data_IF_637205184971
#
_entry.id   IF_637205184971
#
_cell.length_a   1.000
_cell.length_b   1.000
_cell.length_c   1.000
_cell.angle_alpha   90.00
_cell.angle_beta   90.00
_cell.angle_gamma   90.00
#
_symmetry.space_group_name_H-M   'P 1'
#
loop_
_entity.id
_entity.type
_entity.pdbx_description
1 polymer ?
#
# COMPACT_ATOMS: atom_id res chain seq x y z
N UNK A 1 63.14 -90.24 58.35
CA UNK A 1 63.10 -90.44 57.21
C UNK A 1 61.79 -90.14 57.30
N UNK A 2 62.00 -88.50 56.63
CA UNK A 2 60.32 -88.02 56.33
C UNK A 2 58.76 -87.70 57.16
N UNK A 3 59.00 -86.63 57.73
CA UNK A 3 58.37 -85.16 57.39
C UNK A 3 56.64 -86.01 57.26
N UNK A 4 55.78 -84.93 58.42
CA UNK A 4 54.57 -84.83 58.18
C UNK A 4 54.08 -83.42 58.26
N UNK A 5 54.13 -82.57 57.07
CA UNK A 5 53.12 -81.51 57.02
C UNK A 5 52.40 -80.69 57.76
N UNK A 6 53.06 -79.15 57.34
CA UNK A 6 52.75 -78.50 58.27
C UNK A 6 51.52 -77.60 57.20
N UNK A 7 50.51 -77.63 57.51
CA UNK A 7 49.40 -77.02 57.05
C UNK A 7 49.55 -75.32 57.18
N UNK A 8 49.71 -74.63 55.98
CA UNK A 8 49.99 -73.47 55.55
C UNK A 8 48.43 -73.31 55.02
N UNK A 9 47.24 -72.49 55.84
CA UNK A 9 45.86 -71.95 55.23
C UNK A 9 46.68 -70.88 54.47
N UNK A 10 46.13 -70.74 53.17
CA UNK A 10 46.18 -69.14 52.64
C UNK A 10 44.67 -68.78 52.77
N UNK A 11 44.38 -68.38 53.74
CA UNK A 11 43.17 -67.80 54.37
C UNK A 11 43.79 -65.72 54.16
N UNK A 12 43.93 -65.09 53.36
CA UNK A 12 44.58 -63.61 53.53
C UNK A 12 44.19 -63.29 52.67
N UNK A 13 43.67 -63.76 51.38
CA UNK A 13 43.78 -63.12 50.23
C UNK A 13 42.70 -62.57 49.25
N UNK A 14 41.24 -63.07 49.64
CA UNK A 14 39.73 -63.05 49.96
C UNK A 14 39.71 -61.18 49.95
N UNK A 15 39.88 -61.12 51.41
CA UNK A 15 39.32 -59.31 51.30
C UNK A 15 40.20 -58.41 50.38
N UNK A 16 41.61 -58.72 50.09
CA UNK A 16 41.99 -57.35 49.24
C UNK A 16 41.15 -57.74 47.57
N UNK A 17 40.91 -58.56 47.07
CA UNK A 17 40.51 -58.86 45.92
C UNK A 17 38.89 -58.00 45.83
N UNK A 18 38.28 -58.58 46.87
CA UNK A 18 36.86 -58.14 47.12
C UNK A 18 36.89 -56.35 47.10
N UNK A 19 37.48 -55.79 47.71
CA UNK A 19 38.27 -54.24 47.92
C UNK A 19 38.28 -53.71 46.84
N UNK A 20 39.26 -54.20 45.87
CA UNK A 20 39.93 -53.94 44.90
C UNK A 20 38.53 -53.82 43.19
N UNK A 21 37.41 -54.85 43.44
CA UNK A 21 36.53 -55.50 43.02
C UNK A 21 35.71 -53.94 43.25
N UNK A 22 35.47 -53.51 44.18
CA UNK A 22 34.40 -52.83 44.83
C UNK A 22 34.98 -51.14 44.83
N UNK A 23 36.33 -50.98 44.69
CA UNK A 23 36.80 -49.95 44.16
C UNK A 23 36.76 -49.41 42.70
N UNK A 24 37.05 -50.75 41.38
CA UNK A 24 36.42 -50.31 40.15
C UNK A 24 35.56 -50.67 39.89
N UNK A 25 34.63 -50.83 40.77
CA UNK A 25 32.87 -51.03 40.50
C UNK A 25 32.22 -49.97 40.67
N UNK A 26 33.03 -49.14 42.09
CA UNK A 26 32.54 -47.71 42.21
C UNK A 26 33.66 -46.65 41.03
N UNK A 27 34.59 -46.37 40.59
CA UNK A 27 34.61 -45.85 39.84
C UNK A 27 34.43 -45.94 38.36
N UNK A 28 33.80 -47.35 38.00
CA UNK A 28 32.95 -47.34 36.83
C UNK A 28 31.67 -46.48 36.92
N UNK A 29 31.13 -47.08 38.06
CA UNK A 29 30.14 -45.92 38.23
C UNK A 29 30.04 -44.67 38.32
N UNK A 30 31.25 -44.22 38.84
CA UNK A 30 31.25 -42.58 39.24
C UNK A 30 31.24 -42.19 37.61
N UNK A 31 32.07 -42.88 36.97
CA UNK A 31 32.31 -42.40 35.40
C UNK A 31 30.99 -41.95 34.55
N UNK A 32 30.28 -43.59 34.94
CA UNK A 32 29.14 -43.38 34.03
C UNK A 32 28.27 -42.76 34.22
N UNK A 33 28.30 -41.95 35.84
CA UNK A 33 27.62 -41.51 36.15
C UNK A 33 27.61 -39.88 35.35
N UNK A 34 29.07 -39.45 35.66
CA UNK A 34 29.59 -38.21 35.00
C UNK A 34 29.48 -38.27 33.53
N UNK A 35 29.17 -39.33 32.57
CA UNK A 35 29.17 -39.39 31.08
C UNK A 35 27.51 -38.94 30.80
N UNK A 36 26.41 -39.79 31.66
CA UNK A 36 24.93 -39.39 31.82
C UNK A 36 24.59 -37.86 32.35
N UNK A 37 25.72 -37.24 33.17
CA UNK A 37 25.48 -35.75 33.60
C UNK A 37 25.70 -35.34 32.50
N UNK A 38 27.08 -35.22 31.72
CA UNK A 38 27.00 -34.39 30.47
C UNK A 38 25.99 -34.96 29.52
N UNK A 39 25.39 -35.74 29.14
CA UNK A 39 24.71 -35.98 27.90
C UNK A 39 23.56 -35.37 28.03
N UNK A 40 22.91 -35.23 29.44
CA UNK A 40 21.84 -34.84 29.79
C UNK A 40 21.77 -33.27 29.59
N UNK A 41 23.03 -32.85 30.45
CA UNK A 41 23.64 -30.84 29.98
C UNK A 41 23.49 -30.68 28.88
N UNK A 42 24.46 -31.73 27.78
CA UNK A 42 23.51 -31.53 26.27
C UNK A 42 22.66 -31.54 25.67
N UNK A 43 21.87 -31.98 25.94
CA UNK A 43 20.42 -32.24 25.50
C UNK A 43 19.61 -31.11 26.35
N UNK A 44 19.59 -30.64 27.21
CA UNK A 44 19.20 -29.47 27.81
C UNK A 44 19.38 -28.14 27.17
N UNK A 45 20.86 -28.16 26.94
CA UNK A 45 21.49 -26.82 26.16
C UNK A 45 21.15 -26.83 24.69
N UNK A 46 20.60 -28.24 23.87
CA UNK A 46 20.72 -27.84 23.12
C UNK A 46 18.47 -27.97 22.75
N UNK A 47 18.26 -28.53 23.64
CA UNK A 47 16.82 -28.34 23.71
C UNK A 47 16.26 -27.05 23.99
N UNK A 48 17.17 -26.34 24.81
CA UNK A 48 16.87 -24.37 25.06
C UNK A 48 17.21 -23.81 23.89
N UNK A 49 18.16 -24.22 23.22
CA UNK A 49 18.79 -23.60 21.67
C UNK A 49 17.44 -23.96 20.89
N UNK A 50 17.23 -25.17 20.77
CA UNK A 50 15.85 -25.17 20.03
C UNK A 50 14.77 -24.53 20.17
N UNK A 51 14.34 -24.13 21.07
CA UNK A 51 13.24 -23.41 21.59
C UNK A 51 13.71 -22.05 21.29
N UNK A 52 14.54 -21.26 21.95
CA UNK A 52 15.02 -19.61 21.61
C UNK A 52 15.16 -19.61 19.92
N UNK A 53 15.71 -20.57 19.15
CA UNK A 53 15.66 -21.13 17.56
C UNK A 53 14.02 -20.58 17.16
N UNK A 54 13.43 -20.94 17.56
CA UNK A 54 11.77 -20.92 16.99
C UNK A 54 11.32 -19.57 17.87
N UNK A 55 11.68 -19.21 18.82
CA UNK A 55 10.99 -18.09 19.73
C UNK A 55 11.59 -16.75 18.63
N UNK A 56 12.90 -16.34 18.33
CA UNK A 56 13.61 -16.05 17.08
C UNK A 56 12.87 -15.63 15.78
N UNK A 57 12.66 -16.70 14.95
CA UNK A 57 11.95 -16.83 13.67
C UNK A 57 10.86 -16.45 14.14
N UNK A 58 10.19 -16.95 14.75
CA UNK A 58 8.31 -16.51 14.88
C UNK A 58 8.69 -15.01 15.22
N UNK A 59 9.44 -14.38 15.92
CA UNK A 59 9.75 -13.02 16.42
C UNK A 59 10.05 -12.63 15.13
N UNK A 60 10.91 -12.83 14.24
CA UNK A 60 11.20 -12.15 12.68
C UNK A 60 10.41 -12.34 11.84
N UNK A 61 9.61 -13.60 11.43
CA UNK A 61 8.10 -13.60 10.82
C UNK A 61 7.15 -12.63 11.44
N UNK A 62 6.87 -11.88 12.39
CA UNK A 62 6.27 -10.96 13.07
C UNK A 62 6.77 -9.51 12.57
N UNK A 63 7.50 -9.60 12.85
CA UNK A 63 8.47 -8.10 12.40
C UNK A 63 8.32 -7.98 11.08
N UNK A 64 8.56 -9.48 9.93
CA UNK A 64 8.43 -8.96 9.03
C UNK A 64 6.71 -8.99 8.21
N UNK A 65 6.00 -9.39 8.90
CA UNK A 65 4.83 -8.86 8.98
C UNK A 65 4.15 -7.74 9.07
N UNK A 66 4.49 -7.26 10.29
CA UNK A 66 4.58 -5.46 10.38
C UNK A 66 5.45 -5.00 9.48
N UNK A 67 6.18 -4.91 9.41
CA UNK A 67 6.86 -4.59 8.02
C UNK A 67 6.58 -4.40 6.75
N UNK A 68 5.62 -5.02 6.18
CA UNK A 68 4.61 -5.08 5.17
C UNK A 68 3.70 -4.61 5.31
N UNK A 69 3.19 -4.39 6.18
CA UNK A 69 1.62 -4.11 6.83
C UNK A 69 2.11 -2.68 6.73
N UNK A 70 3.11 -2.29 7.21
CA UNK A 70 3.44 -0.56 6.84
C UNK A 70 4.25 0.34 6.05
N UNK A 71 4.40 -0.82 5.16
CA UNK A 71 4.86 -0.52 3.89
C UNK A 71 3.89 -0.05 2.77
N UNK A 72 2.54 -1.49 3.36
CA UNK A 72 1.25 -1.26 1.97
C UNK A 72 0.60 0.32 2.84
N UNK A 73 0.77 0.31 4.24
CA UNK A 73 -0.16 1.80 4.62
C UNK A 73 0.30 3.19 3.70
N UNK A 74 1.38 3.45 2.95
CA UNK A 74 2.35 4.18 2.57
C UNK A 74 3.22 4.41 1.53
N UNK A 75 4.44 3.17 2.01
CA UNK A 75 5.57 3.41 1.48
C UNK A 75 6.49 3.39 2.17
N UNK A 76 8.27 3.63 2.14
CA UNK A 76 8.49 3.40 3.36
C UNK A 76 9.51 4.92 4.15
N UNK A 77 7.93 5.58 3.67
CA UNK A 77 8.17 6.91 4.33
C UNK A 77 6.70 7.80 4.27
N UNK A 78 6.24 7.90 5.71
CA UNK A 78 4.91 7.61 5.80
C UNK A 78 4.83 9.36 6.03
N UNK A 79 5.96 9.78 6.60
CA UNK A 79 5.91 11.43 7.24
C UNK A 79 6.15 11.75 6.07
N UNK A 80 6.73 11.92 4.71
CA UNK A 80 6.90 12.69 3.83
C UNK A 80 8.22 13.92 4.14
N UNK A 81 9.13 13.44 5.09
CA UNK A 81 10.22 14.42 5.64
C UNK A 81 11.86 13.74 3.97
N UNK A 82 11.09 12.82 3.15
CA UNK A 82 12.08 12.21 2.09
C UNK A 82 12.98 11.65 2.82
N UNK A 83 13.13 10.90 3.99
CA UNK A 83 13.76 10.02 4.81
C UNK A 83 13.15 8.81 5.11
N UNK A 84 13.63 7.42 5.38
CA UNK A 84 13.16 6.38 5.39
C UNK A 84 12.44 6.14 7.15
N UNK A 85 11.26 5.82 7.18
CA UNK A 85 10.60 6.15 8.39
C UNK A 85 11.80 4.64 9.49
N UNK A 86 11.78 5.10 10.74
CA UNK A 86 11.95 3.96 11.86
C UNK A 86 11.14 3.62 12.01
N UNK A 87 10.76 2.19 12.43
CA UNK A 87 9.54 1.44 12.54
C UNK A 87 9.79 0.82 13.77
N UNK A 88 9.25 1.24 15.21
CA UNK A 88 9.13 0.30 16.61
C UNK A 88 8.38 -0.59 16.45
N UNK A 89 8.61 -2.09 16.07
CA UNK A 89 8.01 -3.23 16.11
C UNK A 89 7.41 -3.01 17.57
N UNK A 90 6.00 -3.43 17.92
CA UNK A 90 5.70 -4.04 19.48
C UNK A 90 6.42 -5.22 19.99
N UNK A 91 6.52 -5.41 21.06
CA UNK A 91 6.99 -6.35 21.70
C UNK A 91 5.69 -7.59 21.43
N UNK A 92 6.55 -9.19 21.21
CA UNK A 92 4.84 -10.14 21.53
C UNK A 92 5.25 -10.65 22.72
N UNK A 93 3.72 -11.06 23.63
CA UNK A 93 4.12 -11.14 24.93
C UNK A 93 3.11 -12.69 24.27
N UNK A 94 4.07 -13.43 24.98
CA UNK A 94 3.16 -15.26 25.15
C UNK A 94 2.02 -15.44 25.93
N UNK A 95 0.59 -15.15 25.58
CA UNK A 95 -0.96 -15.42 26.16
C UNK A 95 -0.20 -16.74 27.03
N UNK A 96 0.58 -17.65 26.94
CA UNK A 96 0.89 -18.87 27.68
C UNK A 96 1.44 -18.48 29.03
N UNK A 97 2.84 -17.81 28.80
CA UNK A 97 3.72 -18.19 30.32
C UNK A 97 4.38 -16.80 30.58
N UNK A 98 3.27 -15.64 29.59
CA UNK A 98 4.03 -13.80 29.88
C UNK A 98 5.43 -13.52 29.15
N UNK A 99 5.78 -14.56 28.75
CA UNK A 99 7.62 -14.04 27.80
C UNK A 99 7.18 -13.77 26.92
N UNK A 100 8.54 -12.19 27.16
CA UNK A 100 8.48 -11.64 25.87
C UNK A 100 9.87 -11.82 24.87
N UNK A 101 8.80 -11.65 23.59
CA UNK A 101 10.20 -11.73 21.96
C UNK A 101 10.42 -10.52 21.73
N UNK A 102 11.15 -9.95 21.51
CA UNK A 102 11.16 -8.59 20.48
C UNK A 102 11.47 -8.45 19.01
N UNK A 103 11.07 -8.07 18.18
CA UNK A 103 11.11 -7.48 17.17
C UNK A 103 11.71 -6.35 16.31
N UNK A 104 12.79 -6.50 15.51
CA UNK A 104 12.95 -5.46 14.42
C UNK A 104 12.94 -5.25 13.42
N UNK A 105 12.66 -3.95 12.53
CA UNK A 105 12.34 -3.73 11.45
C UNK A 105 13.83 -2.94 10.41
N UNK A 106 14.41 -3.11 9.53
CA UNK A 106 14.81 -2.13 9.14
C UNK A 106 14.48 -2.42 7.36
N UNK A 107 14.43 -0.87 7.01
CA UNK A 107 13.87 -0.51 5.56
C UNK A 107 15.35 -0.11 5.08
N UNK A 108 15.59 -0.62 3.77
CA UNK A 108 17.08 -0.05 2.82
C UNK A 108 16.34 0.22 1.83
N UNK A 109 16.50 1.23 1.11
CA UNK A 109 16.29 2.39 0.00
C UNK A 109 17.38 2.61 -1.06
N UNK A 110 18.63 2.10 -0.42
CA UNK A 110 19.49 2.37 -1.08
C UNK A 110 19.90 2.20 -2.08
N UNK A 111 20.74 2.97 -3.02
CA UNK A 111 21.06 1.97 -4.52
C UNK A 111 21.87 1.15 -4.63
N UNK A 112 22.09 0.39 -5.39
CA UNK A 112 22.58 -0.76 -5.60
C UNK A 112 22.67 -1.69 -5.11
N UNK A 113 21.37 -1.97 -3.94
CA UNK A 113 21.10 -2.74 -3.30
C UNK A 113 20.42 -3.87 -3.93
N UNK A 114 19.84 -5.05 -3.66
CA UNK A 114 19.33 -6.14 -4.24
C UNK A 114 18.12 -5.91 -4.84
N UNK A 115 17.41 -5.02 -4.48
CA UNK A 115 15.82 -4.50 -4.87
C UNK A 115 16.25 -3.31 -5.13
N UNK A 116 17.31 -2.26 -5.49
CA UNK A 116 17.32 -1.36 -5.94
C UNK A 116 18.42 -1.15 -6.95
N UNK A 117 18.02 -1.04 -8.36
CA UNK A 117 19.07 -1.01 -9.19
C UNK A 117 20.36 0.07 -9.18
N UNK A 118 21.52 -0.10 -9.38
CA UNK A 118 22.33 0.76 -9.53
C UNK A 118 22.47 1.95 -10.00
N UNK A 119 22.24 3.36 -9.84
CA UNK A 119 21.49 3.98 -10.37
C UNK A 119 20.34 4.48 -10.51
N UNK A 120 19.54 3.74 -9.50
CA UNK A 120 18.17 4.23 -9.47
C UNK A 120 18.03 5.58 -8.54
N UNK A 121 17.25 5.97 -8.94
CA UNK A 121 16.72 7.35 -7.90
C UNK A 121 15.98 6.32 -6.59
N UNK A 122 16.64 6.60 -5.61
CA UNK A 122 15.78 6.19 -4.07
C UNK A 122 14.65 6.53 -4.26
N UNK A 123 13.52 6.06 -5.11
CA UNK A 123 11.81 6.11 -4.99
C UNK A 123 11.21 5.91 -4.13
N UNK A 124 11.47 5.73 -2.80
CA UNK A 124 10.93 5.15 -1.27
C UNK A 124 9.50 4.59 -2.04
N UNK A 125 9.45 3.87 -2.92
CA UNK A 125 8.75 2.76 -3.50
C UNK A 125 9.04 1.52 -3.56
N UNK A 126 10.58 0.98 -3.35
CA UNK A 126 11.20 -0.40 -3.73
C UNK A 126 12.44 -0.09 -2.92
N UNK A 127 12.85 -1.38 -2.24
CA UNK A 127 13.98 -1.86 -1.14
C UNK A 127 13.58 -2.67 -0.65
N UNK A 128 14.85 -3.23 0.53
CA UNK A 128 14.68 -4.38 1.29
C UNK A 128 14.30 -3.94 2.51
N UNK A 129 13.13 -5.14 2.78
CA UNK A 129 12.77 -4.84 4.37
C UNK A 129 13.50 -6.04 5.09
N UNK A 130 14.24 -5.89 5.93
CA UNK A 130 14.69 -6.59 7.10
C UNK A 130 14.23 -6.65 8.20
N UNK A 131 13.77 -7.78 8.71
CA UNK A 131 13.53 -8.32 10.04
C UNK A 131 14.21 -9.36 10.82
N UNK A 132 14.31 -8.72 12.13
CA UNK A 132 15.10 -9.66 12.99
C UNK A 132 14.18 -9.19 14.11
N UNK A 133 14.13 -10.84 14.55
CA UNK A 133 13.62 -11.75 16.24
C UNK A 133 14.32 -12.25 16.79
N UNK A 134 14.55 -11.33 18.51
CA UNK A 134 14.79 -12.51 19.05
C UNK A 134 13.98 -12.90 20.07
N UNK A 135 15.18 -13.90 20.79
CA UNK A 135 14.45 -14.89 21.38
C UNK A 135 13.96 -13.90 22.85
N UNK A 136 13.73 -14.48 24.10
CA UNK A 136 12.99 -14.11 25.34
C UNK A 136 14.15 -13.46 26.41
N UNK A 137 15.36 -13.87 25.87
CA UNK A 137 16.52 -13.77 26.54
C UNK A 137 17.46 -12.71 25.95
N UNK A 138 17.66 -12.99 24.40
CA UNK A 138 18.43 -11.75 23.73
C UNK A 138 19.37 -13.18 23.42
N UNK A 139 19.68 -14.57 23.25
CA UNK A 139 21.24 -14.88 22.97
C UNK A 139 20.34 -15.59 21.71
N UNK A 140 19.26 -15.91 21.42
CA UNK A 140 19.05 -16.17 19.94
C UNK A 140 18.51 -15.34 18.92
N UNK A 141 19.23 -14.68 17.80
CA UNK A 141 18.48 -14.06 16.78
C UNK A 141 18.38 -14.38 15.80
N UNK A 142 17.27 -13.95 14.59
CA UNK A 142 17.26 -14.68 13.18
C UNK A 142 16.67 -13.55 12.53
N UNK A 143 17.53 -13.70 11.31
CA UNK A 143 17.12 -11.96 10.39
C UNK A 143 16.81 -12.82 9.10
N UNK A 144 15.41 -12.32 8.84
CA UNK A 144 15.00 -12.49 7.59
C UNK A 144 14.39 -11.32 6.29
N UNK A 145 15.19 -11.46 5.34
CA UNK A 145 15.07 -9.99 4.24
C UNK A 145 14.35 -10.45 3.06
N UNK A 146 13.38 -9.53 2.46
CA UNK A 146 12.75 -9.90 1.41
C UNK A 146 12.65 -8.64 0.71
N UNK A 147 12.37 -8.28 -0.43
CA UNK A 147 12.67 -7.21 -1.14
C UNK A 147 10.89 -6.83 -1.37
N UNK A 148 10.63 -5.45 -1.22
CA UNK A 148 9.45 -5.04 -1.28
C UNK A 148 9.09 -4.02 -2.68
N UNK A 149 8.34 -3.49 -2.87
CA UNK A 149 8.08 -2.89 -4.39
C UNK A 149 6.66 -2.54 -4.23
N UNK A 150 6.09 -1.35 -4.55
CA UNK A 150 5.00 -0.93 -5.60
C UNK A 150 3.80 -1.39 -6.45
N UNK A 151 3.19 -1.85 -6.66
CA UNK A 151 2.75 -1.95 -8.07
C UNK A 151 1.95 -0.93 -9.06
N UNK A 152 3.10 -0.04 -9.96
CA UNK A 152 2.36 0.56 -10.49
C UNK A 152 1.14 0.39 -11.22
N UNK A 153 -0.31 1.12 -10.28
CA UNK A 153 -1.26 0.63 -10.73
C UNK A 153 -2.12 2.02 -11.95
N UNK A 154 -1.52 2.96 -11.96
CA UNK A 154 -1.60 4.59 -12.55
C UNK A 154 -0.40 4.49 -13.94
N UNK A 155 -1.12 4.71 -14.66
CA UNK A 155 -0.27 5.24 -16.06
C UNK A 155 1.06 6.22 -15.81
N UNK A 156 2.60 6.47 -15.73
CA UNK A 156 3.38 7.44 -14.95
C UNK A 156 3.10 8.61 -15.76
N UNK A 157 2.14 9.06 -16.99
CA UNK A 157 2.00 10.42 -17.35
C UNK A 157 -0.01 10.72 -17.67
N UNK A 158 -0.68 10.77 -16.46
CA UNK A 158 -2.03 10.71 -16.70
C UNK A 158 -2.04 12.52 -17.66
N UNK A 159 -3.62 11.99 -18.42
CA UNK A 159 -4.57 13.20 -19.55
C UNK A 159 -4.34 14.32 -18.44
N UNK A 160 -3.81 15.83 -19.28
CA UNK A 160 -3.88 16.68 -18.59
C UNK A 160 -4.73 17.84 -18.39
N UNK A 161 -6.03 16.75 -17.77
CA UNK A 161 -7.33 17.02 -17.87
C UNK A 161 -8.36 16.82 -16.37
N UNK A 162 -8.95 17.73 -15.87
CA UNK A 162 -9.57 17.19 -14.75
C UNK A 162 -11.00 16.57 -15.16
N UNK A 163 -11.16 16.58 -16.09
CA UNK A 163 -12.32 15.76 -16.69
C UNK A 163 -12.03 14.87 -18.16
N UNK A 164 -12.20 13.87 -18.03
CA UNK A 164 -11.97 13.13 -19.48
C UNK A 164 -13.54 12.40 -19.37
N UNK A 165 -13.92 12.39 -20.47
CA UNK A 165 -15.37 11.53 -20.69
C UNK A 165 -15.47 10.85 -22.31
N UNK A 166 -15.79 10.14 -22.45
CA UNK A 166 -16.26 9.65 -23.95
C UNK A 166 -17.46 10.00 -24.46
N UNK A 167 -18.17 10.07 -23.07
CA UNK A 167 -19.76 11.39 -24.27
C UNK A 167 -19.83 12.47 -23.65
N UNK A 168 -20.84 12.84 -23.75
CA UNK A 168 -20.84 14.92 -23.44
C UNK A 168 -21.10 15.05 -21.86
N UNK A 169 -20.89 16.15 -21.94
CA UNK A 169 -20.87 17.16 -20.78
C UNK A 169 -22.42 17.93 -20.48
N UNK A 170 -22.76 17.65 -19.92
CA UNK A 170 -24.52 18.87 -19.52
C UNK A 170 -24.83 18.70 -17.68
N UNK A 171 -24.11 19.68 -17.50
CA UNK A 171 -23.76 20.44 -16.04
C UNK A 171 -24.97 21.29 -15.89
N UNK A 172 -26.00 21.46 -15.65
CA UNK A 172 -26.74 22.65 -15.47
C UNK A 172 -26.79 23.69 -14.15
N UNK A 173 -25.98 23.09 -13.03
CA UNK A 173 -25.55 23.77 -11.66
C UNK A 173 -24.56 24.60 -11.90
N UNK A 174 -24.09 25.25 -10.65
CA UNK A 174 -22.65 26.45 -10.63
C UNK A 174 -21.25 25.52 -10.46
N UNK A 175 -21.23 24.41 -11.85
CA UNK A 175 -20.26 23.71 -11.77
C UNK A 175 -18.92 24.11 -12.00
N UNK A 176 -17.33 24.03 -11.49
CA UNK A 176 -16.35 24.73 -12.01
C UNK A 176 -15.19 23.65 -11.79
N UNK A 177 -14.57 24.04 -13.26
CA UNK A 177 -13.39 22.81 -13.60
C UNK A 177 -12.25 23.89 -13.34
N UNK A 178 -11.43 23.69 -12.84
CA UNK A 178 -9.74 24.77 -12.27
C UNK A 178 -8.59 23.41 -13.01
N UNK A 179 -8.05 24.06 -14.17
CA UNK A 179 -6.49 23.43 -14.17
C UNK A 179 -5.58 24.55 -13.95
N UNK A 180 -4.62 24.36 -12.85
CA UNK A 180 -3.39 25.15 -12.36
C UNK A 180 -2.04 24.80 -13.71
N UNK A 181 -1.91 23.52 -13.50
CA UNK A 181 -0.94 22.72 -14.29
C UNK A 181 -0.71 22.87 -15.71
N UNK A 182 -2.13 22.73 -16.38
CA UNK A 182 -2.27 22.46 -17.82
C UNK A 182 -3.10 23.78 -18.20
N UNK A 183 -3.24 24.50 -19.70
CA UNK A 183 -3.86 25.41 -20.30
C UNK A 183 -5.07 24.45 -20.45
N UNK A 184 -5.50 23.47 -20.59
CA UNK A 184 -6.92 22.01 -20.57
C UNK A 184 -7.76 22.05 -19.32
N UNK A 185 -9.24 22.10 -19.47
CA UNK A 185 -9.62 21.29 -18.36
C UNK A 185 -10.31 20.36 -18.68
N UNK A 186 -11.26 20.09 -19.84
CA UNK A 186 -11.80 18.87 -20.32
C UNK A 186 -11.23 18.50 -21.71
N UNK A 187 -12.10 16.68 -21.69
CA UNK A 187 -11.81 16.40 -22.65
C UNK A 187 -12.95 15.16 -22.87
N UNK A 188 -13.84 15.56 -24.03
CA UNK A 188 -15.25 15.20 -23.78
C UNK A 188 -15.23 14.55 -25.65
N UNK A 189 -16.03 13.37 -25.63
CA UNK A 189 -15.90 12.90 -27.31
C UNK A 189 -16.94 13.08 -27.70
N UNK A 190 -17.99 13.85 -26.43
CA UNK A 190 -19.30 14.27 -27.48
C UNK A 190 -19.47 15.73 -27.05
N UNK A 191 -20.74 16.34 -27.22
CA UNK A 191 -20.79 17.90 -26.92
C UNK A 191 -20.80 17.93 -25.58
N UNK A 192 -19.78 19.55 -25.12
CA UNK A 192 -20.10 19.94 -23.49
C UNK A 192 -20.84 21.43 -23.60
N UNK A 193 -22.13 21.14 -23.02
CA UNK A 193 -22.80 22.26 -23.26
C UNK A 193 -23.02 23.39 -22.29
N UNK A 194 -22.65 24.32 -22.45
CA UNK A 194 -22.53 25.81 -21.68
C UNK A 194 -23.91 26.52 -22.00
N UNK A 195 -24.99 25.93 -22.37
CA UNK A 195 -26.14 27.03 -22.80
C UNK A 195 -26.93 27.83 -21.92
N UNK A 196 -27.55 26.38 -21.24
CA UNK A 196 -28.26 26.51 -19.58
C UNK A 196 -27.19 26.06 -18.55
N UNK A 197 -25.92 26.19 -18.51
CA UNK A 197 -24.93 26.08 -17.43
C UNK A 197 -24.31 27.05 -17.24
N UNK A 198 -24.22 27.03 -15.66
CA UNK A 198 -23.20 28.01 -14.75
C UNK A 198 -21.77 27.58 -14.98
N UNK A 199 -21.30 26.35 -15.76
CA UNK A 199 -20.53 25.95 -15.38
C UNK A 199 -19.22 27.24 -16.50
N UNK A 200 -18.28 27.04 -15.18
CA UNK A 200 -17.12 28.04 -15.31
C UNK A 200 -15.83 27.14 -15.76
N UNK A 201 -14.70 27.25 -16.57
CA UNK A 201 -13.68 26.64 -16.30
C UNK A 201 -12.54 27.75 -16.04
N UNK A 202 -11.69 27.54 -15.34
CA UNK A 202 -10.32 28.43 -14.68
C UNK A 202 -9.06 27.48 -15.12
N UNK A 203 -8.20 28.25 -15.97
CA UNK A 203 -6.68 27.66 -16.28
C UNK A 203 -6.01 28.53 -15.41
N UNK A 204 -4.68 28.00 -15.55
CA UNK A 204 -3.46 29.06 -14.49
C UNK A 204 -3.93 30.48 -15.33
N UNK A 205 -3.63 31.31 -14.53
CA UNK A 205 -3.23 33.09 -14.43
C UNK A 205 -2.33 33.09 -15.59
N UNK A 206 -2.27 33.27 -16.67
CA UNK A 206 -0.94 33.38 -17.41
C UNK A 206 0.92 33.82 -17.04
N UNK A 207 0.52 33.41 -15.49
CA UNK A 207 1.76 34.57 -14.84
C UNK A 207 2.89 33.42 -14.79
N UNK A 208 4.16 33.70 -15.05
CA UNK A 208 5.43 32.81 -14.79
C UNK A 208 5.45 32.09 -13.68
N UNK A 209 4.61 32.34 -12.84
CA UNK A 209 4.49 32.17 -10.96
C UNK A 209 4.02 30.69 -10.86
N UNK A 210 3.54 29.94 -12.30
CA UNK A 210 3.47 28.50 -12.03
C UNK A 210 4.05 27.12 -11.17
N UNK A 211 5.55 27.64 -11.40
CA UNK A 211 6.87 27.41 -10.80
C UNK A 211 6.53 27.89 -9.60
N UNK A 212 6.01 28.97 -8.88
CA UNK A 212 6.15 29.42 -7.39
C UNK A 212 5.52 28.88 -6.60
N UNK A 213 3.77 29.12 -7.17
CA UNK A 213 3.11 28.53 -6.76
C UNK A 213 2.85 26.83 -5.82
N UNK A 214 2.24 26.67 -4.56
CA UNK A 214 2.61 25.79 -3.72
C UNK A 214 1.93 24.50 -4.41
N UNK A 215 2.36 23.34 -3.99
CA UNK A 215 0.87 22.69 -3.76
C UNK A 215 -0.08 22.76 -3.35
N UNK A 216 -0.37 22.96 -2.06
CA UNK A 216 -1.75 23.33 -1.58
C UNK A 216 -2.84 24.78 -2.46
N UNK A 217 -1.57 25.18 -3.12
CA UNK A 217 -2.52 26.30 -3.82
C UNK A 217 -2.93 25.80 -5.19
N UNK A 218 -2.44 24.73 -6.00
CA UNK A 218 -2.20 24.34 -7.21
C UNK A 218 -3.95 23.24 -7.08
N UNK A 219 -4.31 22.75 -5.89
CA UNK A 219 -5.22 22.13 -5.69
C UNK A 219 -6.27 22.55 -5.06
N UNK A 220 -6.23 23.76 -4.19
CA UNK A 220 -7.24 24.84 -4.02
C UNK A 220 -8.58 24.56 -4.65
N UNK A 221 -10.01 24.43 -4.47
CA UNK A 221 -10.95 24.45 -5.38
C UNK A 221 -11.01 25.88 -5.13
N UNK A 222 -10.64 26.90 -4.63
CA UNK A 222 -11.14 28.57 -5.17
C UNK A 222 -10.21 28.86 -6.32
N UNK A 223 -11.34 29.33 -7.31
CA UNK A 223 -11.18 29.95 -8.67
C UNK A 223 -10.59 30.81 -8.33
N UNK A 224 -10.63 32.23 -7.10
CA UNK A 224 -9.98 33.66 -7.19
C UNK A 224 -8.18 33.27 -6.99
N UNK A 225 -7.92 32.07 -6.79
CA UNK A 225 -6.10 31.79 -6.43
C UNK A 225 -5.49 31.77 -7.60
N UNK A 226 -4.91 32.65 -7.92
CA UNK A 226 -3.70 32.56 -9.69
C UNK A 226 -4.78 31.72 -10.70
N UNK A 227 -5.90 31.87 -10.88
CA UNK A 227 -6.69 31.29 -12.50
C UNK A 227 -7.26 32.40 -12.99
N UNK A 228 -7.52 32.72 -14.89
CA UNK A 228 -8.04 33.48 -15.46
C UNK A 228 -9.12 31.81 -15.66
N UNK A 229 -10.55 32.40 -16.22
CA UNK A 229 -11.07 31.93 -16.78
C UNK A 229 -11.10 31.83 -18.25
N UNK A 230 -11.58 30.85 -18.39
CA UNK A 230 -11.01 30.55 -20.14
C UNK A 230 -12.61 29.71 -20.70
N UNK A 231 -13.84 28.96 -20.14
CA UNK A 231 -14.80 29.06 -20.24
C UNK A 231 -15.96 29.70 -19.71
N UNK A 232 -16.97 30.03 -20.65
CA UNK A 232 -18.03 30.24 -19.37
C UNK A 232 -19.71 30.81 -20.81
N UNK A 233 -20.73 30.30 -19.75
CA UNK A 233 -21.93 30.80 -20.74
C UNK A 233 -21.11 32.24 -21.31
N UNK A 234 -20.74 33.20 -20.53
CA UNK A 234 -20.91 34.67 -20.99
C UNK A 234 -19.67 35.12 -22.20
N UNK A 235 -18.45 33.83 -21.88
CA UNK A 235 -17.14 34.04 -23.02
C UNK A 235 -17.11 33.00 -23.88
N UNK A 236 -18.47 32.28 -24.15
CA UNK A 236 -18.65 30.78 -24.92
C UNK A 236 -17.24 29.60 -24.45
N UNK A 237 -17.23 28.47 -25.41
CA UNK A 237 -16.38 27.51 -25.06
C UNK A 237 -14.75 27.93 -25.46
N UNK A 238 -13.87 28.24 -24.54
CA UNK A 238 -12.84 28.32 -25.29
C UNK A 238 -11.87 27.47 -25.44
N UNK A 239 -10.48 27.27 -25.75
CA UNK A 239 -9.54 26.05 -26.28
C UNK A 239 -9.22 25.48 -25.56
N UNK A 240 -9.66 25.54 -23.91
CA UNK A 240 -9.65 24.73 -23.10
C UNK A 240 -10.08 23.51 -22.39
N UNK A 241 -11.43 23.00 -23.43
CA UNK A 241 -12.34 21.89 -23.71
C UNK A 241 -11.86 21.87 -24.75
N UNK A 242 -11.74 20.09 -24.93
CA UNK A 242 -11.85 19.51 -26.20
C UNK A 242 -13.10 18.90 -26.23
N UNK A 243 -14.10 19.11 -27.07
CA UNK A 243 -15.29 18.69 -27.22
C UNK A 243 -15.46 17.64 -28.60
N UNK A 244 -16.44 16.77 -29.04
CA UNK A 244 -16.66 16.17 -29.59
C UNK A 244 -15.86 15.46 -30.31
N UNK A 245 -14.79 14.87 -29.57
CA UNK A 245 -13.37 14.41 -30.02
C UNK A 245 -14.23 12.86 -30.15
N UNK A 246 -13.91 12.44 -31.80
CA UNK A 246 -14.73 11.08 -32.38
C UNK A 246 -13.31 9.95 -31.88
N UNK A 247 -12.15 10.64 -31.92
CA UNK A 247 -11.18 9.52 -31.26
C UNK A 247 -11.67 9.06 -29.80
N UNK A 248 -11.74 9.98 -29.40
CA UNK A 248 -12.35 9.71 -27.79
C UNK A 248 -13.09 9.17 -27.62
N UNK A 249 -14.66 9.64 -28.31
CA UNK A 249 -16.09 9.10 -28.34
C UNK A 249 -15.68 7.32 -28.99
N UNK A 250 -15.19 7.17 -29.63
CA UNK A 250 -14.89 5.39 -30.08
C UNK A 250 -13.80 4.61 -29.63
N UNK A 251 -13.30 5.05 -28.54
CA UNK A 251 -11.71 4.23 -27.98
C UNK A 251 -13.32 2.71 -26.95
N UNK A 252 -12.82 1.66 -27.27
CA UNK A 252 -13.31 0.72 -26.37
C UNK A 252 -13.02 0.80 -24.87
N UNK A 253 -13.45 0.38 -24.06
CA UNK A 253 -13.54 0.13 -22.47
C UNK A 253 -11.89 -0.28 -22.52
N UNK A 254 -11.45 -1.06 -22.71
CA UNK A 254 -10.18 -1.14 -22.42
C UNK A 254 -9.07 -0.15 -22.85
N UNK A 255 -9.41 0.40 -23.82
CA UNK A 255 -8.72 1.58 -24.49
C UNK A 255 -8.60 2.42 -23.90
N UNK A 256 -9.74 3.24 -23.36
CA UNK A 256 -9.96 4.03 -22.38
C UNK A 256 -9.49 3.91 -21.01
N UNK A 257 -9.93 3.51 -20.34
CA UNK A 257 -9.06 2.70 -18.71
C UNK A 257 -7.74 2.46 -19.18
N UNK A 258 -6.74 2.14 -19.85
CA UNK A 258 -5.66 2.11 -19.99
C UNK A 258 -5.13 3.37 -20.75
N UNK A 259 -5.82 4.53 -20.56
CA UNK A 259 -5.48 5.88 -20.44
C UNK A 259 -4.61 6.16 -19.18
N UNK A 260 -5.22 5.94 -18.37
CA UNK A 260 -5.13 6.07 -16.64
C UNK A 260 -5.10 5.50 -16.31
N UNK A 261 -4.73 3.79 -16.04
CA UNK A 261 -4.26 2.66 -15.60
C UNK A 261 -3.08 1.59 -16.38
N UNK A 262 -2.00 1.28 -15.87
CA UNK A 262 -0.66 0.67 -16.65
C UNK A 262 -1.15 -0.56 -16.43
N UNK A 263 -2.40 -1.24 -15.63
CA UNK A 263 -2.86 -2.57 -15.06
C UNK A 263 -4.02 -2.73 -15.87
N UNK A 264 -4.78 -4.02 -16.87
CA UNK A 264 -5.50 -4.34 -17.08
C UNK A 264 -6.96 -4.50 -16.37
N UNK A 265 -7.83 -4.13 -16.42
CA UNK A 265 -9.14 -3.33 -15.64
C UNK A 265 -9.42 -4.67 -14.69
N UNK A 266 -9.80 -5.81 -15.24
CA UNK A 266 -9.94 -7.34 -14.30
C UNK A 266 -8.54 -7.35 -13.24
N UNK A 267 -7.21 -6.85 -13.44
CA UNK A 267 -6.32 -7.13 -12.29
C UNK A 267 -6.29 -6.05 -11.47
N UNK A 268 -6.77 -4.79 -12.08
CA UNK A 268 -7.60 -3.45 -10.94
C UNK A 268 -8.19 -4.05 -9.53
N UNK A 269 -8.76 -5.17 -10.25
CA UNK A 269 -10.35 -5.24 -9.43
C UNK A 269 -10.12 -6.36 -8.53
N UNK A 270 -8.93 -7.14 -8.98
CA UNK A 270 -8.34 -8.61 -8.21
C UNK A 270 -7.80 -7.43 -7.03
N UNK A 271 -6.78 -6.83 -7.27
CA UNK A 271 -5.89 -6.11 -6.17
C UNK A 271 -6.99 -5.75 -5.55
N UNK A 272 -8.35 -4.90 -5.81
CA UNK A 272 -8.68 -3.90 -5.02
C UNK A 272 -9.68 -5.09 -3.68
N UNK A 273 -10.17 -6.23 -4.30
CA UNK A 273 -10.24 -7.41 -4.03
C UNK A 273 -9.23 -8.40 -2.79
N UNK A 274 -7.83 -8.41 -3.30
CA UNK A 274 -7.38 -8.62 -2.60
C UNK A 274 -6.53 -8.30 -1.10
N UNK A 275 -7.08 -6.36 -1.50
CA UNK A 275 -6.83 -5.83 -0.11
C UNK A 275 -8.15 -5.84 0.67
N UNK A 276 -9.32 -6.41 0.33
CA UNK A 276 -10.82 -6.15 1.26
C UNK A 276 -10.86 -4.05 0.94
N UNK A 277 -11.13 -3.99 -0.31
CA UNK A 277 -11.33 -2.76 -0.86
C UNK A 277 -12.41 -2.52 -1.55
N UNK A 278 -13.38 -3.39 -1.86
CA UNK A 278 -14.08 -4.14 -3.08
C UNK A 278 -15.25 -4.12 -2.21
N UNK A 279 -16.51 -3.82 -2.56
CA UNK A 279 -17.83 -3.63 -2.40
C UNK A 279 -18.70 -3.72 -3.32
N UNK A 280 -19.64 -4.80 -3.41
CA UNK A 280 -20.65 -4.96 -4.18
C UNK A 280 -22.16 -4.80 -3.65
N UNK A 281 -22.17 -3.96 -2.59
CA UNK A 281 -23.45 -3.86 -1.98
C UNK A 281 -24.17 -2.16 -2.57
N UNK A 282 -25.34 -2.16 -3.26
CA UNK A 282 -25.78 -1.09 -3.42
C UNK A 282 -25.65 -0.13 -2.38
N UNK A 283 -25.04 1.30 -2.67
CA UNK A 283 -25.40 2.62 -1.96
C UNK A 283 -24.12 2.19 -0.95
N UNK A 284 -23.36 1.02 -0.93
CA UNK A 284 -22.75 0.41 0.19
C UNK A 284 -21.02 1.27 0.20
N UNK A 285 -21.20 2.89 0.54
CA UNK A 285 -19.88 3.26 0.81
C UNK A 285 -20.28 4.49 1.64
N UNK A 286 -20.09 4.26 3.10
CA UNK A 286 -19.53 5.18 4.41
C UNK A 286 -17.88 6.20 3.94
N UNK A 287 -18.36 6.89 3.25
CA UNK A 287 -16.78 7.81 3.42
C UNK A 287 -16.36 7.96 4.83
N UNK A 288 -16.96 7.77 5.81
CA UNK A 288 -16.62 8.18 7.19
C UNK A 288 -15.00 7.13 7.44
N UNK A 289 -14.21 7.74 7.25
CA UNK A 289 -12.50 6.64 7.39
C UNK A 289 -11.53 8.00 6.48
N UNK A 290 -11.89 8.49 5.67
CA UNK A 290 -10.75 9.23 5.20
C UNK A 290 -9.71 8.37 4.42
N UNK A 291 -10.01 7.51 3.74
CA UNK A 291 -9.19 6.08 3.62
C UNK A 291 -8.55 6.38 1.98
N UNK A 292 -7.73 6.64 2.00
CA UNK A 292 -6.60 6.62 0.35
C UNK A 292 -6.30 4.98 0.40
N UNK A 293 -6.31 5.27 -1.16
CA UNK A 293 -5.65 3.74 -2.06
C UNK A 293 -6.48 3.30 -2.70
N UNK A 294 -6.81 1.89 -3.05
CA UNK A 294 -7.34 1.74 -4.11
C UNK A 294 -8.39 0.58 -3.76
N UNK A 295 -9.71 1.86 -4.23
CA UNK A 295 -11.31 1.02 -4.23
C UNK A 295 -12.15 1.10 -5.21
N UNK A 296 -12.80 -0.07 -5.42
CA UNK A 296 -13.53 -0.37 -6.76
C UNK A 296 -15.09 -0.64 -5.61
N UNK A 297 -16.09 -0.29 -6.90
CA UNK A 297 -17.36 -0.85 -6.45
C UNK A 297 -17.96 -1.23 -7.51
N UNK A 298 -18.70 -2.22 -7.42
CA UNK A 298 -19.78 -2.67 -8.13
C UNK A 298 -21.01 -2.61 -8.65
N UNK A 299 -21.53 -2.38 -9.38
CA UNK A 299 -23.11 -1.62 -9.71
C UNK A 299 -23.00 0.10 -9.80
N UNK A 300 -24.35 0.46 -8.95
CA UNK A 300 -24.99 1.84 -9.41
C UNK A 300 -24.53 1.73 -7.90
N UNK A 301 -24.19 3.34 -7.98
CA UNK A 301 -23.47 3.74 -6.31
C UNK A 301 -23.82 5.54 -5.77
N UNK A 302 -24.01 5.51 -4.77
CA UNK A 302 -24.51 7.04 -4.87
C UNK A 302 -23.73 7.80 -3.14
N UNK A 303 -23.28 8.54 -3.53
CA UNK A 303 -22.28 9.45 -2.60
C UNK A 303 -22.84 10.76 -1.87
N UNK A 304 -23.16 10.63 -0.88
CA UNK A 304 -23.59 12.57 -0.21
C UNK A 304 -22.94 12.78 0.51
N UNK A 305 -21.96 12.72 1.46
CA UNK A 305 -21.24 13.08 2.30
C UNK A 305 -19.74 12.32 2.45
N UNK A 306 -18.66 12.85 2.80
CA UNK A 306 -17.90 12.48 3.33
C UNK A 306 -16.13 12.65 2.65
N UNK A 307 -15.30 12.13 3.11
CA UNK A 307 -14.03 12.36 2.77
C UNK A 307 -13.04 11.07 2.23
N UNK A 308 -12.41 11.22 0.92
CA UNK A 308 -11.78 9.91 -0.05
C UNK A 308 -10.44 10.66 -0.27
N UNK A 309 -9.60 9.79 0.89
CA UNK A 309 -8.33 10.29 0.70
C UNK A 309 -7.75 11.75 1.01
N UNK A 310 -7.09 11.72 1.10
CA UNK A 310 -6.17 13.76 1.33
C UNK A 310 -4.74 13.85 -0.26
N UNK A 311 -4.44 15.43 0.17
CA UNK A 311 -3.41 15.34 -0.04
C UNK A 311 -1.87 14.17 -0.44
N UNK A 312 -2.09 13.81 1.04
CA UNK A 312 -1.28 12.89 1.75
C UNK A 312 -1.39 11.72 1.36
N UNK A 313 -2.78 11.16 1.55
CA UNK A 313 -2.68 9.94 0.66
C UNK A 313 -3.65 9.80 -0.26
N UNK A 314 -3.56 9.61 -1.27
CA UNK A 314 -4.56 9.70 -2.37
C UNK A 314 -5.54 8.37 -2.66
N UNK A 315 -6.54 8.44 -3.12
CA UNK A 315 -7.57 7.82 -3.75
C UNK A 315 -7.74 7.80 -5.02
N UNK A 316 -7.84 5.70 -5.27
CA UNK A 316 -8.29 5.69 -6.52
C UNK A 316 -9.61 4.94 -6.62
N UNK A 317 -11.18 5.58 -6.65
CA UNK A 317 -12.30 5.04 -6.26
C UNK A 317 -12.67 4.39 -8.03
N UNK A 318 -12.86 3.41 -8.20
CA UNK A 318 -13.11 2.78 -9.39
C UNK A 318 -14.74 2.39 -9.35
N UNK A 319 -15.68 3.10 -9.36
CA UNK A 319 -17.36 2.70 -9.73
C UNK A 319 -17.30 1.88 -11.11
N UNK A 320 -17.79 0.59 -11.29
CA UNK A 320 -17.98 -0.08 -12.16
C UNK A 320 -19.51 -0.32 -11.96
N UNK A 321 -20.51 0.80 -12.57
CA UNK A 321 -21.45 0.87 -12.85
C UNK A 321 -21.83 2.66 -12.38
N UNK A 322 -22.80 3.10 -12.56
CA UNK A 322 -23.22 4.41 -12.67
C UNK A 322 -23.08 5.26 -11.43
N UNK A 323 -23.02 6.24 -11.31
CA UNK A 323 -22.24 6.79 -9.97
C UNK A 323 -23.13 8.35 -10.10
N UNK A 324 -23.58 8.64 -8.72
CA UNK A 324 -24.93 9.72 -8.31
C UNK A 324 -23.83 10.63 -7.24
N UNK A 325 -23.32 11.70 -7.43
CA UNK A 325 -22.58 12.36 -6.61
C UNK A 325 -23.28 13.78 -5.92
N UNK A 326 -23.41 14.08 -4.64
CA UNK A 326 -23.89 15.30 -4.22
C UNK A 326 -23.38 15.30 -2.62
N UNK A 327 -24.21 16.12 -2.32
CA UNK A 327 -24.44 16.33 -0.64
C UNK A 327 -22.39 17.05 -0.81
N UNK A 328 -22.16 16.68 0.69
CA UNK A 328 -20.51 17.18 0.98
C UNK A 328 -19.48 16.06 1.03
N UNK A 329 -19.12 16.05 -0.50
CA UNK A 329 -18.41 14.92 -0.74
C UNK A 329 -16.71 15.66 -1.32
N UNK A 330 -15.90 15.27 -0.64
CA UNK A 330 -14.54 15.67 -0.85
C UNK A 330 -13.97 14.41 -1.32
N UNK A 331 -12.88 14.69 -2.63
CA UNK A 331 -12.22 13.63 -2.83
C UNK A 331 -10.88 13.87 -3.51
N UNK A 332 -9.57 13.24 -3.21
CA UNK A 332 -8.13 13.25 -3.87
C UNK A 332 -7.92 12.15 -4.36
N UNK A 333 -7.61 12.70 -5.64
CA UNK A 333 -7.01 11.16 -6.51
C UNK A 333 -7.97 11.08 -8.16
N UNK A 334 -7.68 9.97 -8.52
CA UNK A 334 -8.35 9.17 -9.48
C UNK A 334 -9.88 8.96 -8.91
N UNK A 335 -10.73 9.42 -9.85
CA UNK A 335 -12.55 8.88 -10.07
C UNK A 335 -12.60 8.20 -11.56
N UNK A 336 -12.78 7.14 -11.40
CA UNK A 336 -13.26 6.12 -12.49
C UNK A 336 -14.78 5.80 -12.49
N UNK A 337 -15.10 6.21 -13.42
CA UNK A 337 -16.92 6.05 -13.16
C UNK A 337 -17.19 5.05 -14.90
N UNK A 338 -17.16 3.78 -15.01
CA UNK A 338 -17.72 2.92 -16.18
C UNK A 338 -19.21 3.11 -16.65
N UNK A 339 -19.54 3.59 -16.28
CA UNK A 339 -21.42 4.33 -16.63
C UNK A 339 -21.27 5.88 -16.49
N UNK A 340 -22.66 6.00 -16.35
CA UNK A 340 -22.13 7.59 -16.24
C UNK A 340 -22.39 8.13 -14.92
N UNK A 341 -21.86 9.80 -14.64
CA UNK A 341 -21.58 10.16 -13.74
C UNK A 341 -22.76 10.99 -13.27
N UNK A 342 -23.42 11.34 -12.34
CA UNK A 342 -24.70 12.53 -11.96
C UNK A 342 -24.22 12.97 -11.09
N UNK A 343 -24.30 14.59 -11.08
CA UNK A 343 -24.55 15.00 -9.96
C UNK A 343 -25.90 15.82 -9.57
N UNK A 344 -25.92 14.93 -8.42
CA UNK A 344 -26.81 15.86 -7.32
C UNK A 344 -26.99 16.91 -6.93
N UNK A 345 -28.06 17.43 -5.73
CA UNK A 345 -27.55 18.87 -5.24
C UNK A 345 -26.73 18.45 -4.23
N UNK A 346 -26.08 19.63 -4.05
CA UNK A 346 -24.74 20.41 -3.28
C UNK A 346 -24.03 20.41 -3.93
N UNK A 347 -22.70 20.30 -3.55
CA UNK A 347 -21.62 21.36 -3.99
C UNK A 347 -20.07 20.17 -3.64
N UNK A 348 -19.99 18.75 -3.94
CA UNK A 348 -19.12 17.99 -4.25
C UNK A 348 -17.67 18.55 -4.46
N UNK A 349 -16.59 18.47 -4.16
CA UNK A 349 -15.43 18.94 -4.20
C UNK A 349 -14.45 16.96 -5.09
N UNK A 350 -13.80 17.42 -5.91
CA UNK A 350 -12.80 16.31 -6.44
C UNK A 350 -11.73 17.22 -6.92
N UNK A 351 -10.33 16.67 -6.04
CA UNK A 351 -9.20 16.91 -6.51
C UNK A 351 -8.61 16.20 -7.20
N UNK A 352 -8.48 16.01 -8.37
CA UNK A 352 -7.78 15.18 -9.58
C UNK A 352 -8.14 15.03 -10.56
N UNK A 353 -8.12 13.77 -11.04
CA UNK A 353 -9.45 13.74 -12.12
C UNK A 353 -10.18 13.11 -12.29
N UNK A 354 -11.09 13.48 -12.98
CA UNK A 354 -12.10 12.03 -12.98
C UNK A 354 -12.63 11.66 -14.60
N UNK A 355 -12.18 10.26 -14.92
CA UNK A 355 -12.78 9.49 -15.86
C UNK A 355 -13.84 9.18 -15.72
N UNK A 356 -14.87 9.37 -16.76
CA UNK A 356 -15.71 8.60 -16.71
C UNK A 356 -16.05 7.88 -18.55
N UNK A 357 -15.92 6.70 -18.14
CA UNK A 357 -16.05 5.98 -19.48
C UNK A 357 -17.26 6.14 -20.50
N UNK A 358 -18.25 5.57 -19.30
CA UNK A 358 -20.12 5.61 -19.84
C UNK A 358 -19.97 4.42 -21.08
N UNK A 359 -19.55 3.17 -20.75
CA UNK A 359 -19.90 2.26 -21.70
C UNK A 359 -20.96 2.01 -22.88
N UNK A 360 -21.87 2.63 -22.57
CA UNK A 360 -23.31 2.99 -23.43
C UNK A 360 -23.04 4.29 -24.92
N UNK A 361 -21.73 5.14 -24.44
CA UNK A 361 -21.60 6.15 -25.33
C UNK A 361 -20.82 6.24 -26.57
N UNK A 362 -21.91 6.91 -27.02
CA UNK A 362 -21.11 7.37 -28.67
C UNK A 362 -21.23 9.19 -27.96
N UNK A 363 -20.55 10.15 -29.80
CA UNK A 363 -20.90 11.56 -29.43
C UNK A 363 -21.90 12.18 -29.18
N UNK A 364 -23.23 11.35 -29.66
CA UNK A 364 -24.96 12.11 -29.28
C UNK A 364 -25.12 11.44 -27.67
N UNK A 365 -24.02 10.77 -27.02
CA UNK A 365 -24.53 10.19 -25.43
C UNK A 365 -24.29 10.96 -24.28
N UNK A 366 -24.70 12.13 -23.24
CA UNK A 366 -24.26 12.77 -22.36
C UNK A 366 -23.74 11.77 -21.11
N UNK A 367 -22.92 12.09 -20.80
CA UNK A 367 -21.97 10.66 -19.68
C UNK A 367 -21.61 11.41 -18.29
N UNK A 368 -21.99 12.66 -18.47
CA UNK A 368 -21.67 13.61 -17.16
C UNK A 368 -22.93 14.47 -16.99
N UNK A 369 -23.66 14.50 -16.11
CA UNK A 369 -25.36 15.48 -16.00
C UNK A 369 -25.20 15.36 -15.04
N UNK A 370 -26.14 16.53 -14.43
CA UNK A 370 -26.89 16.67 -13.39
C UNK A 370 -27.23 18.26 -13.38
N UNK A 371 -27.62 18.95 -11.61
CA UNK A 371 -27.85 20.11 -11.60
C UNK A 371 -27.69 20.52 -10.14
N UNK A 372 -26.72 20.00 -9.56
CA UNK A 372 -25.91 20.09 -8.43
C UNK A 372 -24.62 20.49 -8.80
N UNK A 373 -23.99 21.37 -7.97
CA UNK A 373 -22.70 22.41 -8.26
C UNK A 373 -21.59 21.52 -8.19
N UNK A 374 -20.56 21.04 -8.83
CA UNK A 374 -19.05 20.67 -9.10
C UNK A 374 -18.15 20.69 -9.31
N UNK A 375 -17.39 20.93 -7.91
CA UNK A 375 -15.71 21.54 -8.09
C UNK A 375 -14.40 20.56 -8.76
N UNK A 376 -14.27 20.72 -9.51
CA UNK A 376 -13.14 19.53 -10.15
C UNK A 376 -12.13 20.76 -10.58
N UNK A 377 -10.71 19.69 -9.56
CA UNK A 377 -9.53 20.79 -9.78
C UNK A 377 -8.71 19.79 -10.16
N UNK A 378 -7.98 20.01 -11.40
CA UNK A 378 -6.85 19.24 -11.59
C UNK A 378 -5.48 19.14 -10.63
N UNK A 379 -5.45 17.93 -10.19
CA UNK A 379 -3.86 17.41 -9.52
C UNK A 379 -3.54 16.24 -10.50
N UNK A 380 -2.22 16.21 -11.22
CA UNK A 380 -1.50 15.13 -11.46
C UNK A 380 -0.65 14.27 -10.56
N UNK A 381 -0.17 14.89 -9.87
CA UNK A 381 1.18 14.43 -8.51
C UNK A 381 0.22 13.69 -7.54
N UNK A 382 -1.06 13.11 -7.80
CA UNK A 382 -1.10 12.04 -6.81
C UNK A 382 -0.62 10.69 -7.15
N UNK A 383 0.02 10.04 -7.90
CA UNK A 383 0.57 9.09 -8.78
C UNK A 383 1.96 9.07 -8.83
N UNK A 384 2.25 9.87 -8.75
CA UNK A 384 4.09 10.29 -9.51
C UNK A 384 5.03 10.12 -8.83
N UNK A 385 6.43 9.78 -9.10
CA UNK A 385 7.29 9.42 -8.39
C UNK A 385 7.52 10.13 -6.91
N UNK A 386 6.93 11.21 -6.58
CA UNK A 386 7.10 11.56 -5.10
C UNK A 386 5.86 11.45 -4.32
N UNK A 387 4.92 10.37 -5.52
CA UNK A 387 3.84 10.04 -4.51
C UNK A 387 3.63 8.82 -3.32
N UNK A 388 3.26 8.99 -2.32
CA UNK A 388 3.40 7.74 -1.19
C UNK A 388 2.97 6.72 -2.10
N UNK A 389 3.38 5.49 -1.57
CA UNK A 389 2.76 4.06 -2.20
C UNK A 389 1.57 4.07 -1.86
N UNK A 390 0.25 3.61 -2.75
CA UNK A 390 -0.73 3.72 -2.85
C UNK A 390 -1.35 2.91 -1.85
N UNK A 391 -2.44 2.57 -0.93
CA UNK A 391 -2.63 1.72 0.06
C UNK A 391 -3.42 0.23 -1.19
N UNK A 392 -2.63 -0.94 -0.41
CA UNK A 392 -3.26 -2.04 -1.11
C UNK A 392 -2.40 -2.23 -2.59
N UNK A 393 -1.18 -1.52 -2.91
CA UNK A 393 -0.39 -1.85 -4.25
C UNK A 393 0.78 -2.38 -3.71
N UNK A 394 1.45 -2.25 -2.53
CA UNK A 394 2.47 -3.03 -2.07
C UNK A 394 2.43 -4.81 -2.85
N UNK A 395 3.64 -4.95 -3.24
CA UNK A 395 4.08 -6.29 -3.64
C UNK A 395 5.34 -6.54 -3.07
N UNK A 396 5.30 -8.22 -2.55
CA UNK A 396 6.40 -8.53 -2.47
C UNK A 396 7.08 -9.26 -3.39
N UNK A 397 8.43 -8.93 -3.83
CA UNK A 397 9.05 -9.45 -4.84
C UNK A 397 9.29 -10.68 -5.13
N UNK A 398 8.92 -11.50 -5.76
CA UNK A 398 8.71 -13.39 -5.71
C UNK A 398 10.25 -13.60 -5.53
N UNK A 399 10.45 -14.65 -4.82
CA UNK A 399 12.11 -15.50 -4.98
C UNK A 399 13.10 -14.55 -4.26
N UNK A 400 12.38 -13.28 -4.05
CA UNK A 400 13.21 -12.27 -2.80
C UNK A 400 13.43 -12.42 -1.69
N UNK A 401 12.86 -13.41 -1.01
CA UNK A 401 12.98 -14.29 0.43
C UNK A 401 14.37 -14.68 0.81
N UNK A 402 15.24 -14.32 1.98
CA UNK A 402 16.67 -14.88 2.07
C UNK A 402 16.40 -15.01 3.55
N UNK A 403 17.13 -15.69 4.38
CA UNK A 403 17.10 -16.38 5.82
C UNK A 403 18.37 -16.46 5.95
N UNK A 404 19.15 -16.30 7.26
CA UNK A 404 20.92 -16.28 7.51
C UNK A 404 21.07 -16.20 8.98
#
# INVERSE_FOLDING_TARGET
MVTLSRNLNPRYQQGAVSLLIGLVLLSAITVIALLTAKTVAVEIQASANQVRTAQAVAAAQYAMDFGVSYFDGGGFDHNRDGVVDVLPVPDLVSAFDGRVTQGKVVFDTADGTRCVSAGGKADLKRGVLEATGFSDDGLASRTVSQCLTALPVLNAQLPPFALVTRGGVTLTGNSILINRYAPNTAHAGGKVMLATSQLKTYINALNPAQAAMTTPEKINPDSAINTQAASSAGLGLGLDIWEQDLELATLTEEAFFGRFFSLPKAVVKQLAVSNNAFSDAPDGLDLSGGSGGLIWLEGTQSLSKGTLGSPDKPAILVVNGDLSVGGSVNFYGLLYVSGALHVTDGDPSLTGTAAVENSAAGSGTVAVSGAGSLSLVYWPDFGGDNSPVLPGTAAVVAGSWRDW
#
